data_IF_666862917015
#
_entry.id   IF_666862917015
#
_cell.length_a   1.000
_cell.length_b   1.000
_cell.length_c   1.000
_cell.angle_alpha   90.00
_cell.angle_beta   90.00
_cell.angle_gamma   90.00
#
_symmetry.space_group_name_H-M   'P 1'
#
loop_
_entity.id
_entity.type
_entity.pdbx_description
1 polymer ?
#
# COMPACT_ATOMS: atom_id res chain seq x y z
N UNK A 1 13.72 -16.76 22.43
CA UNK A 1 12.36 -16.88 23.79
C UNK A 1 12.54 -15.31 24.58
N UNK A 2 11.23 -14.85 24.59
CA UNK A 2 10.36 -13.95 25.69
C UNK A 2 11.34 -13.98 26.50
N UNK A 3 11.83 -13.37 27.51
CA UNK A 3 12.63 -13.86 28.74
C UNK A 3 11.33 -13.20 29.69
N UNK A 4 10.19 -13.00 29.73
CA UNK A 4 9.22 -12.74 30.76
C UNK A 4 7.76 -13.30 30.30
N UNK A 5 7.65 -14.65 30.77
CA UNK A 5 6.68 -16.09 30.25
C UNK A 5 6.11 -16.15 31.93
N UNK A 6 4.66 -15.91 31.88
CA UNK A 6 3.84 -15.69 33.08
C UNK A 6 2.66 -16.98 32.89
N UNK A 7 2.29 -17.76 34.00
CA UNK A 7 1.28 -18.59 34.01
C UNK A 7 0.09 -17.68 34.14
N UNK A 8 -0.78 -19.01 33.58
CA UNK A 8 -2.73 -17.83 33.41
C UNK A 8 -3.26 -18.04 34.98
N UNK A 9 -2.28 -19.32 35.76
CA UNK A 9 -2.97 -19.46 37.53
C UNK A 9 -2.66 -18.41 38.09
N UNK A 10 -2.74 -16.87 37.63
CA UNK A 10 -2.93 -15.37 38.17
C UNK A 10 -3.92 -15.23 38.16
N UNK A 11 -4.50 -15.67 36.98
CA UNK A 11 -6.06 -15.43 36.89
C UNK A 11 -7.42 -15.54 37.95
N UNK A 12 -6.69 -16.73 38.28
CA UNK A 12 -7.75 -17.31 38.98
C UNK A 12 -7.57 -16.83 40.48
N UNK A 13 -6.87 -16.72 41.22
CA UNK A 13 -6.76 -16.28 42.48
C UNK A 13 -6.93 -15.28 42.59
N UNK A 14 -8.32 -14.29 43.12
CA UNK A 14 -8.17 -13.60 44.45
C UNK A 14 -8.26 -14.10 45.59
N UNK A 15 -6.68 -14.80 45.14
CA UNK A 15 -6.15 -15.21 46.34
C UNK A 15 -5.57 -14.20 47.79
N UNK A 16 -5.97 -13.93 48.47
CA UNK A 16 -5.35 -12.85 49.81
C UNK A 16 -4.01 -12.95 50.04
N UNK A 17 -2.99 -13.62 49.13
CA UNK A 17 -1.52 -13.90 49.98
C UNK A 17 -0.79 -13.62 48.74
N UNK A 18 -1.02 -12.68 47.39
CA UNK A 18 -0.03 -12.51 47.41
C UNK A 18 0.57 -10.75 47.69
N UNK A 19 1.49 -10.80 47.69
CA UNK A 19 1.82 -9.22 47.76
C UNK A 19 2.03 -8.27 47.01
N UNK A 20 0.83 -7.21 47.82
CA UNK A 20 0.66 -5.67 46.91
C UNK A 20 2.08 -5.31 45.81
N UNK A 21 1.67 -5.69 44.85
CA UNK A 21 1.59 -4.84 44.10
C UNK A 21 0.53 -5.55 42.22
N UNK A 22 -0.77 -4.97 42.64
CA UNK A 22 -1.41 -5.05 41.64
C UNK A 22 -1.44 -4.67 40.45
N UNK A 23 -0.42 -4.63 39.32
CA UNK A 23 -0.51 -5.00 38.44
C UNK A 23 -1.42 -4.90 37.86
N UNK A 24 -2.68 -4.07 37.07
CA UNK A 24 -3.68 -4.93 36.88
C UNK A 24 -3.95 -5.63 35.55
N UNK A 25 -4.30 -6.72 36.04
CA UNK A 25 -3.76 -7.75 34.71
C UNK A 25 -3.91 -7.39 33.48
N UNK A 26 -4.82 -6.55 32.65
CA UNK A 26 -4.48 -5.66 31.69
C UNK A 26 -3.11 -5.07 31.37
N UNK A 27 -1.84 -4.73 32.31
CA UNK A 27 -0.86 -4.40 32.22
C UNK A 27 0.03 -5.46 31.99
N UNK A 28 -0.74 -6.31 32.76
CA UNK A 28 0.89 -7.76 32.63
C UNK A 28 0.39 -8.37 31.31
N UNK A 29 -0.99 -8.29 30.81
CA UNK A 29 -0.96 -9.08 28.69
C UNK A 29 0.14 -7.83 28.17
N UNK A 30 0.04 -6.46 28.61
CA UNK A 30 1.10 -5.79 27.26
C UNK A 30 1.91 -5.63 27.77
N UNK A 31 2.97 -6.29 29.02
CA UNK A 31 4.12 -6.14 29.24
C UNK A 31 5.05 -7.64 29.12
N UNK A 32 4.19 -8.58 29.37
CA UNK A 32 4.66 -10.07 29.49
C UNK A 32 4.77 -10.15 27.29
N UNK A 33 5.87 -11.62 27.69
CA UNK A 33 5.94 -12.01 26.37
C UNK A 33 5.57 -13.63 25.72
N UNK A 34 4.47 -14.01 27.00
CA UNK A 34 3.55 -14.75 26.60
C UNK A 34 3.06 -15.64 28.04
N UNK A 35 2.14 -16.31 27.91
CA UNK A 35 1.36 -17.27 28.59
C UNK A 35 1.45 -18.67 28.70
N UNK A 36 1.42 -19.23 29.78
CA UNK A 36 2.21 -20.53 29.85
C UNK A 36 0.19 -21.19 30.33
N UNK A 37 -0.16 -22.69 30.09
CA UNK A 37 -1.20 -23.21 30.44
C UNK A 37 -2.05 -22.82 30.28
N UNK A 38 -2.60 -22.06 29.30
CA UNK A 38 -3.63 -21.39 28.75
C UNK A 38 -5.18 -22.13 28.51
N UNK A 39 -6.37 -21.96 29.23
CA UNK A 39 -7.27 -22.32 28.82
C UNK A 39 -8.03 -21.61 27.48
N UNK A 40 -8.51 -22.36 26.78
CA UNK A 40 -9.54 -22.26 26.06
C UNK A 40 -10.37 -21.02 26.24
N UNK A 41 -10.99 -20.59 27.63
CA UNK A 41 -11.73 -19.28 27.51
C UNK A 41 -11.12 -18.36 28.06
N UNK A 42 -9.55 -18.63 27.94
CA UNK A 42 -8.96 -17.44 28.83
C UNK A 42 -8.02 -17.06 27.14
N UNK A 43 -8.19 -17.96 26.36
CA UNK A 43 -7.09 -17.43 24.91
C UNK A 43 -7.89 -16.01 24.51
N UNK A 44 -9.10 -16.57 24.92
CA UNK A 44 -10.54 -15.59 23.91
C UNK A 44 -10.34 -14.34 24.77
N UNK A 45 -10.56 -14.06 26.21
CA UNK A 45 -10.32 -12.69 26.71
C UNK A 45 -8.82 -12.24 26.46
N UNK A 46 -7.72 -12.79 26.88
CA UNK A 46 -6.44 -12.22 25.89
C UNK A 46 -6.83 -11.47 25.08
N UNK A 47 -7.20 -11.95 23.81
CA UNK A 47 -7.09 -11.58 22.54
C UNK A 47 -8.73 -10.48 22.97
N UNK A 48 -9.75 -10.67 23.79
CA UNK A 48 -10.70 -8.94 23.73
C UNK A 48 -9.84 -8.03 24.70
N UNK A 49 -8.78 -8.61 25.70
CA UNK A 49 -8.18 -7.52 26.18
C UNK A 49 -7.19 -6.59 25.90
N UNK A 50 -6.45 -7.49 24.84
CA UNK A 50 -5.85 -6.47 23.94
C UNK A 50 -6.35 -5.73 23.03
N UNK A 51 -7.39 -6.02 22.12
CA UNK A 51 -8.48 -5.27 21.54
C UNK A 51 -9.14 -4.27 22.06
N UNK A 52 -9.20 -4.27 23.59
CA UNK A 52 -9.90 -2.83 24.52
C UNK A 52 -8.69 -2.30 24.89
N UNK A 53 -7.33 -2.22 24.19
CA UNK A 53 -6.37 -1.49 24.35
C UNK A 53 -6.11 -0.82 22.84
N UNK A 54 -6.63 -1.57 22.09
CA UNK A 54 -6.75 -0.65 20.04
C UNK A 54 -5.04 -1.57 19.86
N UNK A 55 -5.04 -2.72 20.12
CA UNK A 55 -4.14 -3.59 19.81
C UNK A 55 -4.56 -4.04 18.47
N UNK A 56 -4.04 -4.42 17.79
CA UNK A 56 -4.76 -5.31 16.07
C UNK A 56 -3.85 -6.61 16.46
N UNK A 57 -4.97 -7.76 16.92
CA UNK A 57 -4.55 -8.71 17.16
C UNK A 57 -4.31 -9.97 16.54
N UNK A 58 -3.54 -10.39 15.85
CA UNK A 58 -3.22 -11.53 15.29
C UNK A 58 -3.39 -13.12 16.24
N UNK A 59 -4.16 -14.03 15.95
CA UNK A 59 -4.22 -15.15 16.81
C UNK A 59 -3.83 -16.49 15.66
N UNK A 60 -2.91 -17.33 16.47
CA UNK A 60 -2.66 -18.46 15.44
C UNK A 60 -3.31 -19.96 16.26
N UNK A 61 -3.69 -20.71 15.70
CA UNK A 61 -4.70 -21.90 16.52
C UNK A 61 -4.40 -23.17 15.14
N UNK A 62 -5.10 -23.95 15.75
CA UNK A 62 -4.67 -25.55 15.18
C UNK A 62 -5.87 -26.67 15.91
N UNK A 63 -6.34 -26.23 16.69
CA UNK A 63 -7.37 -27.00 17.27
C UNK A 63 -8.48 -26.47 17.34
N UNK A 64 -9.84 -27.40 17.90
CA UNK A 64 -11.60 -27.17 17.89
C UNK A 64 -11.62 -25.88 18.84
N UNK A 65 -10.90 -25.99 20.13
CA UNK A 65 -10.67 -25.43 21.03
C UNK A 65 -10.23 -23.81 20.97
N UNK A 66 -9.11 -23.42 19.77
CA UNK A 66 -8.72 -22.16 19.36
C UNK A 66 -10.19 -21.54 18.45
N UNK A 67 -10.91 -22.01 17.98
CA UNK A 67 -12.14 -21.62 17.44
C UNK A 67 -12.47 -20.10 17.94
N UNK A 68 -13.19 -20.47 18.86
CA UNK A 68 -13.64 -18.76 19.46
C UNK A 68 -12.72 -18.03 19.35
N UNK A 69 -11.48 -18.10 20.06
CA UNK A 69 -10.50 -16.71 19.81
C UNK A 69 -10.01 -16.76 18.59
N UNK A 70 -9.92 -17.86 17.55
CA UNK A 70 -9.33 -17.38 16.19
C UNK A 70 -10.59 -16.56 15.61
N UNK A 71 -11.86 -16.99 16.02
CA UNK A 71 -12.62 -15.56 15.08
C UNK A 71 -13.06 -14.56 15.86
N UNK A 72 -12.46 -14.47 16.84
CA UNK A 72 -12.86 -13.10 17.73
C UNK A 72 -11.60 -12.46 17.27
N UNK A 73 -10.29 -12.86 17.24
CA UNK A 73 -9.31 -12.13 16.95
C UNK A 73 -9.50 -10.94 15.43
N UNK A 74 -8.71 -10.08 15.54
CA UNK A 74 -8.82 -9.29 13.99
C UNK A 74 -7.95 -10.16 12.91
N UNK A 75 -6.72 -11.09 13.13
CA UNK A 75 -6.90 -11.68 12.16
C UNK A 75 -6.45 -13.33 12.66
N UNK A 76 -7.57 -14.35 12.76
CA UNK A 76 -7.50 -15.79 12.56
C UNK A 76 -6.18 -16.42 12.11
N UNK A 77 -5.62 -17.12 12.49
CA UNK A 77 -4.35 -17.94 11.65
C UNK A 77 -4.75 -19.50 11.83
N UNK A 78 -5.17 -20.20 10.94
CA UNK A 78 -4.98 -21.49 11.40
C UNK A 78 -3.36 -22.57 10.67
N UNK A 79 -3.18 -23.24 10.93
CA UNK A 79 -1.79 -23.62 11.24
C UNK A 79 -1.86 -24.60 10.00
N UNK A 80 -0.54 -25.35 9.19
CA UNK A 80 -1.02 -26.23 8.24
C UNK A 80 -0.93 -27.59 8.83
N UNK A 81 -2.56 -28.17 8.41
CA UNK A 81 -2.59 -29.50 9.32
C UNK A 81 -3.67 -28.77 10.52
N UNK A 82 -4.00 -28.03 10.69
CA UNK A 82 -5.03 -27.73 11.63
C UNK A 82 -6.34 -28.32 11.39
N UNK A 83 -7.42 -28.30 12.15
CA UNK A 83 -8.55 -29.33 12.50
C UNK A 83 -9.12 -28.41 11.52
N UNK A 84 -10.77 -29.30 10.60
CA UNK A 84 -11.64 -28.60 9.78
C UNK A 84 -12.24 -27.21 10.50
N UNK A 85 -12.42 -27.16 12.02
CA UNK A 85 -13.39 -26.50 12.92
C UNK A 85 -12.24 -24.80 13.38
N UNK A 86 -11.16 -24.94 12.92
CA UNK A 86 -10.11 -23.82 13.41
C UNK A 86 -9.59 -23.80 12.37
N UNK A 87 -9.86 -24.31 11.20
CA UNK A 87 -9.86 -23.69 9.59
C UNK A 87 -10.78 -22.78 9.24
N UNK A 88 -12.26 -22.91 9.42
CA UNK A 88 -13.50 -22.57 8.92
C UNK A 88 -13.68 -21.41 10.30
N UNK A 89 -12.49 -21.11 11.18
CA UNK A 89 -13.27 -20.02 12.09
C UNK A 89 -11.80 -19.16 11.85
N UNK A 90 -11.00 -19.53 10.93
CA UNK A 90 -9.66 -18.51 10.33
C UNK A 90 -9.98 -17.28 9.71
N UNK A 91 -9.32 -16.41 9.11
CA UNK A 91 -9.27 -15.67 7.92
C UNK A 91 -8.48 -16.16 7.36
N UNK A 92 -6.98 -16.91 7.21
CA UNK A 92 -5.64 -17.05 6.50
C UNK A 92 -5.47 -18.41 7.30
N UNK A 93 -5.27 -19.42 6.00
CA UNK A 93 -5.11 -20.67 6.12
C UNK A 93 -3.54 -20.79 5.80
N UNK A 94 -2.19 -21.17 6.76
CA UNK A 94 -1.34 -21.74 6.52
C UNK A 94 -1.17 -22.61 5.70
N UNK A 95 -0.42 -23.11 4.17
CA UNK A 95 -0.20 -24.10 3.51
C UNK A 95 1.52 -24.95 4.07
N UNK A 96 1.86 -24.19 4.98
CA UNK A 96 2.99 -24.64 4.95
C UNK A 96 3.58 -24.28 6.56
N UNK A 97 3.99 -24.81 7.53
CA UNK A 97 3.87 -24.94 8.79
C UNK A 97 5.25 -23.85 9.33
N UNK A 98 5.10 -23.13 10.53
CA UNK A 98 6.17 -22.24 11.23
C UNK A 98 5.99 -20.76 10.90
N UNK A 99 6.65 -20.34 12.03
CA UNK A 99 5.99 -18.98 12.24
C UNK A 99 6.94 -18.09 10.96
N UNK A 100 7.93 -18.51 10.73
CA UNK A 100 8.37 -17.57 9.20
C UNK A 100 7.68 -17.43 8.25
N UNK A 101 6.91 -18.24 8.08
CA UNK A 101 5.68 -17.99 7.20
C UNK A 101 4.80 -16.77 7.34
N UNK A 102 4.27 -16.80 8.32
CA UNK A 102 3.80 -15.64 9.26
C UNK A 102 4.49 -14.35 9.33
N UNK A 103 5.40 -14.08 9.58
CA UNK A 103 6.36 -12.85 9.14
C UNK A 103 6.36 -12.56 8.13
N UNK A 104 6.56 -13.46 6.79
CA UNK A 104 7.00 -13.54 5.41
C UNK A 104 5.21 -12.83 5.02
N UNK A 105 4.56 -13.15 5.59
CA UNK A 105 2.79 -13.05 5.05
C UNK A 105 2.65 -11.18 5.60
N UNK A 106 3.19 -11.06 6.85
CA UNK A 106 2.90 -10.26 7.17
C UNK A 106 3.72 -8.73 6.22
N UNK A 107 4.88 -8.99 6.35
CA UNK A 107 6.00 -8.16 5.08
C UNK A 107 5.72 -8.13 3.94
N UNK A 108 5.00 -9.35 3.37
CA UNK A 108 4.16 -8.94 2.38
C UNK A 108 3.01 -7.72 2.19
N UNK A 109 2.54 -8.44 3.35
CA UNK A 109 0.68 -7.28 3.32
C UNK A 109 1.49 -6.05 3.56
N UNK A 110 2.50 -5.39 4.13
CA UNK A 110 3.05 -4.35 4.50
C UNK A 110 3.58 -3.93 3.59
N UNK A 111 3.91 -4.69 2.07
CA UNK A 111 4.44 -4.08 1.29
C UNK A 111 3.19 -3.91 -0.07
N UNK A 112 1.94 -4.58 -0.11
CA UNK A 112 0.87 -4.00 -0.66
C UNK A 112 -0.25 -3.27 0.04
N UNK A 113 -0.04 -2.98 1.45
CA UNK A 113 -0.65 -2.02 1.97
C UNK A 113 0.10 -0.75 1.57
N UNK A 114 1.18 -0.92 1.35
CA UNK A 114 2.20 0.68 0.99
C UNK A 114 1.65 1.40 -0.59
N UNK A 115 1.82 0.06 -2.05
CA UNK A 115 1.28 0.18 -2.89
C UNK A 115 -0.13 1.17 -3.18
N UNK A 116 -1.60 0.37 -2.01
CA UNK A 116 -2.43 0.83 -1.84
C UNK A 116 -2.53 2.05 -1.58
N UNK A 117 -1.56 2.63 -0.90
CA UNK A 117 -2.03 3.91 0.23
C UNK A 117 -1.26 4.85 -1.05
N UNK A 118 -0.03 4.30 -1.88
CA UNK A 118 0.28 4.90 -2.48
C UNK A 118 -0.79 5.56 -4.32
N UNK A 119 -1.45 4.82 -4.46
CA UNK A 119 -2.51 4.19 -5.59
C UNK A 119 -3.41 5.37 -4.97
N UNK A 120 -3.85 5.35 -3.87
CA UNK A 120 -4.99 6.33 -3.23
C UNK A 120 -4.40 7.78 -3.10
N UNK A 121 -3.22 7.80 -2.95
CA UNK A 121 -2.56 9.26 -3.26
C UNK A 121 -2.72 9.21 -4.49
N UNK A 122 -2.10 9.17 -5.42
CA UNK A 122 -2.22 9.11 -7.01
C UNK A 122 -3.73 9.53 -7.44
N UNK A 123 -4.37 8.28 -7.67
CA UNK A 123 -5.89 8.70 -8.00
C UNK A 123 -6.74 10.15 -7.44
N UNK A 124 -6.56 10.37 -6.11
CA UNK A 124 -7.13 12.01 -5.56
C UNK A 124 -6.30 13.08 -6.39
N UNK A 125 -5.13 12.92 -6.50
CA UNK A 125 -4.33 13.77 -6.90
C UNK A 125 -4.35 14.13 -8.68
N UNK A 126 -5.00 13.07 -9.28
CA UNK A 126 -5.24 13.27 -10.68
C UNK A 126 -6.67 14.06 -10.48
N UNK A 127 -7.39 13.20 -9.97
CA UNK A 127 -9.16 13.89 -10.08
C UNK A 127 -8.96 14.93 -9.71
N UNK A 128 -8.33 15.60 -8.74
CA UNK A 128 -8.52 17.19 -7.84
C UNK A 128 -7.66 18.21 -9.52
N UNK A 129 -6.35 17.42 -10.10
CA UNK A 129 -6.04 18.05 -11.02
C UNK A 129 -7.19 18.48 -12.25
N UNK A 130 -7.68 17.01 -12.89
CA UNK A 130 -8.92 17.06 -14.02
C UNK A 130 -10.20 17.86 -13.83
N UNK A 131 -10.16 18.09 -12.30
CA UNK A 131 -11.63 19.59 -11.92
C UNK A 131 -11.20 21.12 -12.78
N UNK A 132 -10.00 20.70 -13.38
CA UNK A 132 -9.43 22.34 -13.83
C UNK A 132 -9.05 22.09 -15.11
N UNK A 133 -9.34 21.15 -16.09
CA UNK A 133 -9.55 20.83 -17.47
C UNK A 133 -10.38 21.59 -18.24
N UNK A 134 -10.38 21.98 -19.44
CA UNK A 134 -10.73 22.11 -20.17
C UNK A 134 -11.62 21.78 -21.36
N UNK A 135 -11.29 20.54 -21.49
CA UNK A 135 -11.77 19.64 -22.90
C UNK A 135 -12.36 18.32 -22.24
N UNK A 136 -13.46 17.90 -22.17
CA UNK A 136 -13.59 16.79 -21.87
C UNK A 136 -13.59 15.69 -22.42
N UNK A 137 -13.28 15.44 -24.13
CA UNK A 137 -12.23 14.28 -24.84
C UNK A 137 -11.31 14.07 -24.75
N UNK A 138 -10.08 15.60 -24.17
CA UNK A 138 -9.09 15.04 -23.86
C UNK A 138 -8.96 14.43 -22.39
N UNK A 139 -9.73 14.81 -21.82
CA UNK A 139 -9.99 13.78 -20.36
C UNK A 139 -10.31 12.76 -20.30
N UNK A 140 -10.81 12.38 -20.99
CA UNK A 140 -11.48 10.92 -21.83
C UNK A 140 -9.94 9.88 -22.04
N UNK A 141 -9.33 10.00 -23.09
CA UNK A 141 -8.06 9.69 -23.72
C UNK A 141 -7.21 9.71 -22.42
N UNK A 142 -7.29 11.16 -21.41
CA UNK A 142 -6.58 10.52 -20.29
C UNK A 142 -6.50 9.70 -19.30
N UNK A 143 -7.64 9.65 -19.31
CA UNK A 143 -8.35 8.43 -18.36
C UNK A 143 -7.75 7.11 -19.04
N UNK A 144 -8.23 6.86 -19.86
CA UNK A 144 -7.94 5.94 -20.88
C UNK A 144 -6.35 5.37 -20.91
N UNK A 145 -6.01 5.96 -21.04
CA UNK A 145 -4.17 5.96 -21.10
C UNK A 145 -4.05 5.81 -19.41
N UNK A 146 -4.43 6.37 -18.86
CA UNK A 146 -3.85 6.09 -17.34
C UNK A 146 -4.10 5.00 -16.61
N UNK A 147 -5.34 4.06 -17.23
CA UNK A 147 -6.16 2.89 -16.55
C UNK A 147 -4.99 1.99 -17.05
N UNK A 148 -4.46 2.12 -18.41
CA UNK A 148 -3.16 1.14 -18.76
C UNK A 148 -1.97 1.26 -17.97
N UNK A 149 -1.72 1.82 -17.50
CA UNK A 149 -0.66 2.76 -16.66
C UNK A 149 -0.80 1.63 -15.10
N UNK A 150 -1.94 2.31 -14.80
CA UNK A 150 -2.33 1.53 -13.54
C UNK A 150 -2.48 0.27 -12.92
N UNK A 151 -2.29 -0.52 -13.82
CA UNK A 151 -2.33 -1.90 -13.82
C UNK A 151 -1.04 -2.56 -13.45
N UNK A 152 0.22 -1.04 -13.41
CA UNK A 152 1.86 -1.82 -13.21
C UNK A 152 1.65 -1.55 -11.98
N UNK A 153 0.96 -0.77 -11.32
CA UNK A 153 1.07 -0.75 -9.80
C UNK A 153 1.36 -1.94 -9.09
N UNK A 154 0.06 -2.93 -8.90
CA UNK A 154 -0.18 -3.98 -8.03
C UNK A 154 1.64 -4.95 -8.48
N UNK A 155 1.83 -4.96 -9.27
CA UNK A 155 3.23 -5.46 -9.66
C UNK A 155 4.55 -4.60 -9.15
N UNK A 156 4.75 -3.60 -8.62
CA UNK A 156 5.36 -2.50 -8.51
C UNK A 156 6.75 -2.85 -7.27
N UNK A 157 7.87 -2.75 -7.21
CA UNK A 157 8.59 -2.88 -6.27
C UNK A 157 8.83 -1.81 -4.71
N UNK A 158 7.77 -1.77 -4.09
CA UNK A 158 7.42 -0.97 -2.86
C UNK A 158 8.31 -1.63 -1.67
N UNK A 159 8.81 -0.70 -0.69
CA UNK A 159 9.49 -0.90 0.49
C UNK A 159 8.49 -1.14 1.26
N UNK A 160 8.54 -2.25 2.32
CA UNK A 160 7.50 -1.92 3.12
C UNK A 160 7.81 -1.10 4.64
N UNK A 161 6.82 -1.10 5.06
CA UNK A 161 7.03 0.12 6.20
C UNK A 161 7.68 -0.90 7.35
N UNK A 162 8.25 -0.15 8.36
CA UNK A 162 9.14 -1.30 9.59
C UNK A 162 8.41 -1.22 10.52
N UNK A 163 7.73 0.01 10.48
CA UNK A 163 6.51 0.04 11.50
C UNK A 163 4.87 -0.35 11.40
N UNK A 164 3.98 -0.90 12.25
CA UNK A 164 2.56 -1.18 11.40
C UNK A 164 2.11 0.58 11.10
N UNK A 165 1.35 0.04 10.40
CA UNK A 165 0.72 1.71 9.35
C UNK A 165 -0.62 1.45 9.17
N UNK A 166 -1.59 2.41 10.01
CA UNK A 166 -2.72 2.24 9.46
C UNK A 166 -3.81 3.61 8.75
N UNK A 167 -4.72 2.74 8.37
CA UNK A 167 -5.27 4.03 7.24
C UNK A 167 -5.47 5.48 7.33
N UNK A 168 -4.60 6.33 7.81
CA UNK A 168 -4.86 7.99 8.25
C UNK A 168 -5.18 8.39 6.90
N UNK A 169 -6.61 8.46 6.45
CA UNK A 169 -7.03 8.76 5.47
C UNK A 169 -7.62 10.44 4.98
N UNK A 170 -7.19 11.46 6.56
CA UNK A 170 -6.55 12.68 6.68
C UNK A 170 -5.53 13.31 6.14
N UNK A 171 -3.95 12.52 6.47
CA UNK A 171 -3.11 12.70 5.88
C UNK A 171 -2.62 12.18 4.46
N UNK A 172 -3.56 10.95 3.83
CA UNK A 172 -3.42 11.12 2.46
C UNK A 172 -4.29 12.01 1.68
N UNK A 173 -5.57 12.25 1.91
CA UNK A 173 -6.44 13.40 1.23
C UNK A 173 -5.70 14.46 1.06
N UNK A 174 -4.73 15.13 2.03
CA UNK A 174 -3.73 16.58 2.35
C UNK A 174 -2.96 16.30 1.89
N UNK A 175 -2.17 15.50 1.28
CA UNK A 175 -1.26 14.90 0.17
C UNK A 175 -1.55 15.01 -0.86
N UNK A 176 -2.79 14.35 -1.47
CA UNK A 176 -3.21 14.44 -2.29
C UNK A 176 -3.45 15.74 -2.93
N UNK A 177 -4.62 16.29 -2.54
CA UNK A 177 -4.69 17.55 -2.44
C UNK A 177 -3.73 18.81 -2.63
N UNK A 178 -2.72 18.63 -1.87
CA UNK A 178 -1.52 19.83 -2.29
C UNK A 178 -0.27 19.12 -3.73
N UNK A 179 -0.55 17.76 -3.79
CA UNK A 179 -0.38 17.45 -4.91
C UNK A 179 -1.00 17.82 -6.44
N UNK A 180 -2.43 17.46 -6.30
CA UNK A 180 -3.31 17.94 -7.36
C UNK A 180 -3.40 19.19 -7.58
N UNK A 181 -3.60 20.00 -6.57
CA UNK A 181 -3.57 21.48 -6.93
C UNK A 181 -1.97 21.77 -7.26
N UNK A 182 -0.96 21.64 -7.13
CA UNK A 182 -0.10 21.80 -7.57
C UNK A 182 0.09 22.12 -8.85
N UNK A 183 0.03 20.14 -9.19
CA UNK A 183 -0.42 20.16 -10.72
C UNK A 183 -1.26 20.98 -11.52
N UNK A 184 -2.22 21.32 -11.08
CA UNK A 184 -3.42 22.10 -11.88
C UNK A 184 -2.78 23.59 -12.09
N UNK A 185 -1.83 24.40 -10.75
CA UNK A 185 -1.53 25.74 -10.88
C UNK A 185 -0.61 25.30 -12.10
N UNK A 186 0.42 24.93 -12.31
CA UNK A 186 1.38 24.25 -13.20
C UNK A 186 1.23 24.26 -14.31
N UNK A 187 -0.40 23.53 -14.73
CA UNK A 187 -1.07 23.47 -16.29
C UNK A 187 -1.55 25.07 -16.56
N UNK A 188 -2.36 26.14 -15.41
CA UNK A 188 -2.65 27.08 -15.71
C UNK A 188 -1.48 27.87 -15.74
N UNK A 189 -0.71 27.59 -15.59
CA UNK A 189 0.67 28.82 -15.45
C UNK A 189 0.94 28.47 -17.11
N UNK A 190 1.47 27.30 -17.12
CA UNK A 190 1.76 26.91 -18.53
C UNK A 190 0.43 27.33 -20.04
N UNK A 191 -0.46 27.25 -19.61
CA UNK A 191 -2.07 28.09 -20.53
C UNK A 191 -1.69 29.52 -20.16
N UNK A 192 -1.55 29.86 -19.54
CA UNK A 192 -1.67 31.56 -19.31
C UNK A 192 -0.17 31.77 -20.13
N UNK A 193 1.24 31.16 -19.57
CA UNK A 193 2.22 31.60 -20.31
C UNK A 193 2.08 31.39 -22.08
N UNK A 194 1.12 30.48 -22.65
CA UNK A 194 1.31 30.40 -23.96
C UNK A 194 0.16 31.48 -24.68
N UNK A 195 -0.86 31.98 -24.04
CA UNK A 195 -1.54 32.91 -24.29
C UNK A 195 -1.14 34.83 -24.33
N UNK A 196 -0.86 34.86 -23.38
CA UNK A 196 -0.23 36.45 -23.02
C UNK A 196 0.97 36.21 -23.08
N UNK A 197 1.53 35.71 -23.02
CA UNK A 197 3.28 35.87 -23.25
C UNK A 197 3.46 35.37 -24.58
N UNK A 198 5.20 36.05 -25.14
CA UNK A 198 5.36 35.27 -26.12
C UNK A 198 6.63 34.49 -25.70
N UNK A 199 6.93 34.22 -24.48
CA UNK A 199 7.98 33.93 -23.67
C UNK A 199 8.67 32.15 -24.69
N UNK A 200 7.50 31.25 -24.81
CA UNK A 200 8.16 30.00 -25.42
C UNK A 200 8.54 30.23 -27.19
N UNK A 201 8.18 31.09 -27.58
CA UNK A 201 8.42 32.11 -29.02
C UNK A 201 9.94 32.69 -28.80
N UNK A 202 10.11 33.64 -28.18
CA UNK A 202 10.94 34.63 -27.98
C UNK A 202 12.79 33.33 -27.31
N UNK A 203 12.60 32.47 -26.44
CA UNK A 203 13.38 31.65 -25.50
C UNK A 203 13.73 30.87 -26.71
N UNK A 204 12.81 29.80 -27.17
CA UNK A 204 13.08 28.46 -27.47
C UNK A 204 12.73 28.58 -29.75
N UNK A 205 12.79 29.88 -30.23
CA UNK A 205 12.56 30.10 -31.58
C UNK A 205 11.63 29.19 -31.85
N UNK A 206 10.22 28.77 -31.55
CA UNK A 206 9.16 28.07 -31.63
C UNK A 206 7.60 28.90 -32.03
N UNK A 207 7.04 28.44 -33.38
CA UNK A 207 6.25 28.83 -33.78
C UNK A 207 5.02 29.56 -32.53
N UNK A 208 4.67 30.97 -32.73
CA UNK A 208 3.72 31.47 -31.68
C UNK A 208 2.15 30.91 -32.07
N UNK A 209 1.46 30.18 -30.79
CA UNK A 209 0.32 29.75 -30.99
C UNK A 209 -0.74 30.44 -30.71
N UNK A 210 -0.78 31.32 -30.09
CA UNK A 210 -1.83 32.46 -29.65
C UNK A 210 -3.43 32.90 -30.72
N UNK A 211 -2.86 32.45 -32.23
CA UNK A 211 -4.08 32.62 -32.96
C UNK A 211 -4.98 30.83 -33.40
N UNK A 212 -4.07 30.22 -33.14
CA UNK A 212 -4.70 28.50 -33.31
C UNK A 212 -5.44 28.16 -32.00
N UNK A 213 -6.46 27.92 -31.61
CA UNK A 213 -7.06 27.05 -30.32
C UNK A 213 -7.01 25.98 -30.33
N UNK A 214 -6.73 25.37 -31.68
CA UNK A 214 -6.80 23.70 -31.93
C UNK A 214 -5.70 23.58 -31.24
N UNK A 215 -4.71 23.79 -31.80
CA UNK A 215 -3.01 23.56 -31.31
C UNK A 215 -2.53 23.44 -30.22
N UNK A 216 -2.90 24.97 -29.72
CA UNK A 216 -3.09 25.13 -28.04
C UNK A 216 -3.31 23.66 -27.40
N UNK A 217 -4.69 23.20 -27.80
CA UNK A 217 -5.37 22.05 -26.78
C UNK A 217 -4.76 20.71 -27.06
N UNK A 218 -4.29 20.78 -28.04
CA UNK A 218 -2.69 19.68 -28.36
C UNK A 218 -1.66 20.12 -28.00
N UNK A 219 -1.18 20.99 -27.41
CA UNK A 219 0.05 21.43 -26.27
C UNK A 219 -0.74 20.75 -24.88
N UNK A 220 -1.25 21.58 -24.42
CA UNK A 220 -2.10 21.29 -22.92
C UNK A 220 -2.40 19.92 -22.62
N UNK A 221 -3.16 18.79 -23.74
CA UNK A 221 -3.05 17.93 -23.57
C UNK A 221 -1.63 17.22 -22.99
N UNK A 222 -0.59 17.47 -23.82
CA UNK A 222 0.78 16.40 -24.29
C UNK A 222 1.38 17.22 -22.78
N UNK A 223 1.22 18.19 -22.44
CA UNK A 223 1.79 18.24 -20.83
C UNK A 223 0.77 17.54 -19.74
N UNK A 224 -0.34 17.30 -19.60
CA UNK A 224 -1.37 17.09 -19.00
C UNK A 224 -1.39 15.68 -18.68
N UNK A 225 -1.07 15.04 -20.00
CA UNK A 225 -0.35 13.54 -20.21
C UNK A 225 0.88 13.10 -20.02
N UNK A 226 2.17 13.87 -20.16
CA UNK A 226 3.44 13.71 -19.00
C UNK A 226 3.18 13.55 -17.87
N UNK A 227 2.79 14.76 -17.41
CA UNK A 227 3.20 15.23 -15.64
C UNK A 227 1.71 14.28 -15.24
N UNK A 228 0.56 13.98 -15.41
CA UNK A 228 0.14 13.01 -15.30
C UNK A 228 0.43 11.34 -14.76
N UNK A 229 0.94 11.05 -15.68
CA UNK A 229 1.84 9.82 -15.32
C UNK A 229 3.14 9.72 -14.59
N UNK A 230 3.65 10.60 -14.77
CA UNK A 230 4.91 11.18 -14.20
C UNK A 230 4.59 11.22 -12.50
N UNK A 231 3.71 11.53 -12.59
CA UNK A 231 3.71 11.45 -10.67
C UNK A 231 3.15 9.97 -10.17
N UNK A 232 2.88 8.97 -11.01
CA UNK A 232 3.25 7.77 -10.28
C UNK A 232 3.85 7.78 -9.85
N UNK A 233 5.60 7.90 -10.36
CA UNK A 233 7.16 7.91 -9.80
C UNK A 233 6.92 8.91 -8.52
N UNK A 234 6.36 10.02 -8.84
CA UNK A 234 6.31 10.62 -7.02
C UNK A 234 5.27 9.87 -6.09
N UNK A 235 4.01 9.66 -6.12
CA UNK A 235 3.88 8.79 -5.42
C UNK A 235 4.09 7.61 -4.92
N UNK A 236 4.79 7.02 -5.46
CA UNK A 236 5.38 5.40 -5.14
C UNK A 236 6.28 6.00 -4.00
N UNK A 237 7.29 6.96 -3.70
CA UNK A 237 8.78 7.23 -3.64
C UNK A 237 8.49 7.82 -1.93
N UNK A 238 9.07 7.40 -0.98
CA UNK A 238 9.08 7.89 0.01
C UNK A 238 10.75 8.68 -0.29
N UNK A 239 11.28 8.50 -0.46
CA UNK A 239 12.13 9.58 -0.60
C UNK A 239 12.10 10.12 -2.29
N UNK A 240 13.44 10.95 -2.70
CA UNK A 240 13.17 11.72 -4.31
C UNK A 240 13.06 10.28 -4.80
N UNK A 241 12.62 10.67 -5.73
CA UNK A 241 11.28 9.87 -6.99
C UNK A 241 12.45 9.14 -8.10
N UNK A 242 13.56 9.52 -7.93
CA UNK A 242 15.16 9.82 -8.77
C UNK A 242 15.94 8.68 -8.04
N UNK A 243 15.90 8.74 -6.70
CA UNK A 243 16.58 7.78 -5.94
C UNK A 243 16.04 6.54 -5.59
N UNK A 244 14.70 5.84 -5.87
CA UNK A 244 14.42 5.21 -5.71
C UNK A 244 13.65 4.33 -7.18
N UNK A 245 14.30 3.11 -7.54
CA UNK A 245 14.20 2.73 -8.93
C UNK A 245 13.04 1.81 -9.21
N UNK A 246 12.50 2.72 -10.21
CA UNK A 246 10.93 1.89 -10.58
C UNK A 246 10.59 0.61 -10.51
N UNK A 247 9.93 -0.33 -10.99
CA UNK A 247 9.71 -1.12 -11.78
C UNK A 247 10.00 -1.32 -12.75
N UNK A 248 10.75 -2.22 -13.17
CA UNK A 248 10.77 -2.26 -15.14
C UNK A 248 9.07 -2.71 -15.88
N UNK A 249 8.32 -2.71 -15.11
CA UNK A 249 7.05 -3.04 -15.92
C UNK A 249 6.45 -1.39 -15.67
N UNK A 250 6.47 -0.61 -14.67
CA UNK A 250 5.94 0.61 -14.51
C UNK A 250 7.02 1.75 -15.36
N UNK A 251 7.88 1.57 -15.79
CA UNK A 251 9.11 2.72 -16.22
C UNK A 251 8.41 2.26 -17.69
N UNK A 252 8.48 1.03 -18.22
CA UNK A 252 7.83 -0.10 -19.45
C UNK A 252 6.50 0.74 -19.86
N UNK A 253 5.56 0.64 -18.52
CA UNK A 253 4.54 1.28 -18.71
C UNK A 253 4.37 2.93 -18.93
N UNK A 254 4.78 3.35 -18.40
CA UNK A 254 5.02 4.93 -18.37
C UNK A 254 5.94 5.22 -20.35
N UNK A 255 6.56 4.77 -20.55
CA UNK A 255 7.34 4.87 -21.71
C UNK A 255 6.26 4.07 -22.92
N UNK A 256 5.84 3.44 -22.75
CA UNK A 256 4.32 2.94 -23.56
C UNK A 256 3.64 3.78 -23.26
N UNK A 257 3.17 4.06 -22.57
CA UNK A 257 1.84 5.29 -22.33
C UNK A 257 2.23 6.33 -23.08
N UNK A 258 3.80 7.52 -23.32
CA UNK A 258 4.19 8.23 -23.46
C UNK A 258 4.69 8.06 -24.72
N UNK A 259 5.52 7.01 -25.16
CA UNK A 259 5.57 6.18 -26.56
C UNK A 259 4.42 5.91 -27.75
N UNK A 260 3.25 5.10 -27.35
CA UNK A 260 2.45 4.56 -27.52
C UNK A 260 1.50 2.94 -26.52
N UNK A 261 -0.04 3.34 -26.13
CA UNK A 261 -0.39 2.42 -25.83
C UNK A 261 -1.91 1.91 -26.67
N UNK A 262 -1.74 3.07 -27.46
CA UNK A 262 -3.09 2.62 -28.53
C UNK A 262 -2.64 1.89 -29.75
N UNK A 263 -1.53 2.02 -30.41
CA UNK A 263 -1.93 1.31 -31.98
C UNK A 263 -1.61 -0.17 -31.60
N UNK A 264 -1.48 -0.77 -30.37
CA UNK A 264 -1.37 -2.22 -30.56
C UNK A 264 -3.11 -2.45 -30.04
N UNK A 265 -4.08 -1.92 -29.60
CA UNK A 265 -5.58 -2.08 -29.29
C UNK A 265 -6.13 -1.89 -30.94
N UNK A 266 -5.40 -1.26 -31.39
CA UNK A 266 -6.04 -0.70 -32.70
C UNK A 266 -5.45 -1.72 -34.42
N UNK A 267 -4.41 -1.94 -33.86
CA UNK A 267 -3.66 -2.83 -34.85
C UNK A 267 -4.56 -4.37 -34.73
N UNK A 268 -5.19 -4.71 -33.57
CA UNK A 268 -6.09 -6.10 -33.49
C UNK A 268 -7.38 -5.95 -34.73
N UNK A 269 -7.94 -4.54 -34.01
CA UNK A 269 -9.16 -4.02 -34.57
C UNK A 269 -9.36 -3.72 -36.01
N UNK A 270 -8.77 -3.31 -37.02
CA UNK A 270 -9.32 -2.78 -38.18
C UNK A 270 -7.95 -3.14 -39.36
N UNK A 271 -7.93 -3.81 -40.36
CA UNK A 271 -7.09 -4.69 -40.92
C UNK A 271 -6.65 -3.41 -42.24
N UNK A 272 -6.95 -2.18 -42.18
CA UNK A 272 -7.39 -1.04 -43.10
C UNK A 272 -6.59 0.34 -42.84
N UNK A 273 -5.36 0.92 -42.44
CA UNK A 273 -4.98 1.83 -43.09
C UNK A 273 -3.28 2.20 -42.19
N UNK A 274 -2.66 1.99 -43.48
CA UNK A 274 -0.99 2.85 -43.26
C UNK A 274 -0.77 4.24 -42.83
N UNK A 275 0.14 3.83 -41.42
CA UNK A 275 0.72 4.63 -40.99
C UNK A 275 -0.11 5.38 -40.04
N UNK A 276 -0.09 5.38 -38.53
CA UNK A 276 -0.65 6.28 -37.74
C UNK A 276 -0.30 6.19 -36.24
N UNK A 277 1.00 6.86 -35.91
CA UNK A 277 1.32 6.18 -34.74
C UNK A 277 1.32 7.17 -33.89
N UNK A 278 1.16 7.15 -31.76
CA UNK A 278 1.60 7.43 -31.08
C UNK A 278 0.75 9.05 -30.33
N UNK A 279 0.93 8.72 -28.78
CA UNK A 279 0.35 10.30 -28.29
C UNK A 279 0.97 11.68 -28.39
N UNK A 280 2.46 11.43 -28.12
CA UNK A 280 3.18 12.98 -29.01
C UNK A 280 2.91 12.60 -30.55
N UNK A 281 2.71 11.69 -30.77
CA UNK A 281 2.23 12.00 -32.34
C UNK A 281 0.76 12.47 -32.93
N UNK A 282 0.08 12.38 -31.59
CA UNK A 282 -1.68 12.72 -31.40
C UNK A 282 -1.37 14.32 -31.51
N UNK A 283 -0.11 15.06 -30.45
CA UNK A 283 -0.09 16.09 -30.17
C UNK A 283 0.74 17.08 -30.94
N UNK A 284 1.48 16.00 -32.09
CA UNK A 284 2.33 16.87 -32.89
C UNK A 284 1.88 16.54 -34.34
N UNK A 285 0.78 15.38 -34.92
CA UNK A 285 0.40 15.49 -36.43
C UNK A 285 -1.85 15.35 -36.07
N UNK A 286 -1.93 15.32 -35.19
CA UNK A 286 -3.50 14.67 -35.16
C UNK A 286 -4.11 15.90 -36.13
N UNK A 287 -4.75 15.98 -37.19
CA UNK A 287 -6.23 17.26 -37.05
C UNK A 287 -7.40 16.16 -37.40
N UNK A 288 -8.10 16.65 -35.91
CA UNK A 288 -9.18 16.25 -35.67
C UNK A 288 -10.38 17.00 -35.81
N UNK A 289 -11.15 17.32 -36.74
CA UNK A 289 -12.24 18.37 -36.68
C UNK A 289 -12.92 18.03 -35.61
N UNK A 290 -13.36 16.71 -35.33
CA UNK A 290 -14.39 16.65 -33.88
C UNK A 290 -13.90 17.12 -32.75
N UNK A 291 -12.33 16.58 -32.83
CA UNK A 291 -12.65 16.55 -31.58
C UNK A 291 -11.47 18.15 -30.70
N UNK A 292 -11.08 19.03 -32.26
CA UNK A 292 -11.01 20.34 -31.94
C UNK A 292 -9.05 20.38 -32.12
N UNK A 293 -8.28 19.29 -32.34
CA UNK A 293 -7.16 19.19 -32.30
C UNK A 293 -6.52 19.42 -33.72
N UNK A 294 -5.12 20.40 -33.43
CA UNK A 294 -4.51 20.46 -34.82
C UNK A 294 -3.00 19.96 -34.65
N UNK A 295 -2.41 19.73 -34.99
CA UNK A 295 -0.62 18.83 -34.61
C UNK A 295 -0.21 20.38 -34.06
N UNK A 296 0.47 20.36 -33.26
CA UNK A 296 1.41 21.40 -32.81
C UNK A 296 2.80 20.85 -33.37
N UNK A 297 3.59 20.05 -33.39
CA UNK A 297 5.31 20.19 -33.78
C UNK A 297 5.67 19.35 -33.17
N UNK A 298 6.78 18.98 -33.72
CA UNK A 298 7.77 18.12 -32.90
C UNK A 298 8.85 19.48 -32.09
N UNK A 299 8.94 20.26 -33.04
CA UNK A 299 9.69 21.22 -31.61
C UNK A 299 8.74 21.75 -30.45
N UNK A 300 7.59 22.17 -30.93
CA UNK A 300 6.63 22.59 -29.66
C UNK A 300 6.77 21.13 -28.68
N UNK A 301 6.72 19.87 -29.25
CA UNK A 301 6.73 18.78 -28.52
C UNK A 301 7.62 18.81 -27.11
N UNK A 302 8.88 18.82 -28.10
CA UNK A 302 10.13 19.31 -26.80
C UNK A 302 9.97 19.97 -25.93
N UNK A 303 9.66 21.50 -26.13
CA UNK A 303 9.81 22.55 -25.27
C UNK A 303 8.71 22.26 -23.74
N UNK A 304 7.56 21.43 -24.14
CA UNK A 304 6.41 20.73 -23.37
C UNK A 304 6.93 19.62 -22.64
N UNK A 305 8.07 19.17 -22.86
CA UNK A 305 8.64 17.47 -22.25
C UNK A 305 9.69 18.47 -21.13
N UNK A 306 10.11 19.60 -22.13
CA UNK A 306 11.01 20.19 -21.28
C UNK A 306 10.48 21.15 -20.02
N UNK A 307 9.11 21.53 -20.09
CA UNK A 307 8.33 22.38 -19.01
C UNK A 307 7.74 21.07 -18.11
N UNK A 308 7.62 19.80 -18.67
CA UNK A 308 7.01 18.96 -17.85
C UNK A 308 7.73 18.46 -16.67
N UNK A 309 9.26 18.52 -17.63
CA UNK A 309 10.22 17.96 -16.84
C UNK A 309 10.99 18.69 -15.47
N UNK A 310 10.81 20.43 -15.87
CA UNK A 310 11.04 20.81 -14.75
C UNK A 310 9.84 21.12 -13.74
N UNK A 311 8.42 21.23 -14.10
CA UNK A 311 7.98 21.43 -13.17
C UNK A 311 7.78 19.87 -12.48
N UNK A 312 8.29 18.82 -13.12
CA UNK A 312 7.92 17.76 -11.93
C UNK A 312 9.25 17.52 -11.09
N UNK A 313 10.22 18.41 -10.97
CA UNK A 313 11.11 18.44 -9.72
C UNK A 313 10.47 18.67 -8.56
N UNK A 314 10.10 19.54 -8.56
CA UNK A 314 9.42 20.67 -6.97
C UNK A 314 8.37 19.70 -6.34
N UNK A 315 7.34 18.53 -7.42
CA UNK A 315 7.03 17.32 -7.14
C UNK A 315 7.47 16.69 -5.91
N UNK A 316 8.73 16.77 -5.80
CA UNK A 316 9.65 15.38 -4.91
C UNK A 316 9.54 16.06 -3.20
N UNK A 317 9.51 17.58 -3.24
CA UNK A 317 8.80 18.12 -2.15
C UNK A 317 7.74 17.68 -0.88
N UNK A 318 7.21 16.88 -1.37
CA UNK A 318 6.19 16.28 -0.86
C UNK A 318 6.80 15.83 0.61
N UNK A 319 8.10 15.35 0.86
CA UNK A 319 8.41 15.49 2.38
C UNK A 319 8.04 16.00 3.70
N UNK A 320 8.07 17.77 3.15
CA UNK A 320 7.77 19.01 3.56
C UNK A 320 6.09 18.79 3.85
N UNK A 321 5.46 17.90 3.09
CA UNK A 321 3.70 17.68 4.08
C UNK A 321 3.76 17.03 4.48
N UNK A 322 4.49 15.58 4.30
CA UNK A 322 4.59 14.56 4.94
C UNK A 322 4.73 15.19 6.80
N UNK A 323 6.12 15.99 6.49
CA UNK A 323 6.60 16.43 8.08
C UNK A 323 6.10 17.00 8.70
N UNK A 324 5.21 18.26 7.64
CA UNK A 324 4.39 19.13 8.27
C UNK A 324 3.07 18.57 9.30
N UNK A 325 3.07 17.42 8.51
CA UNK A 325 1.90 16.57 9.31
C UNK A 325 2.27 15.70 10.28
N UNK A 326 3.35 15.46 10.48
CA UNK A 326 3.85 14.28 11.12
C UNK A 326 4.43 14.76 12.60
N UNK A 327 4.74 16.10 12.21
CA UNK A 327 5.16 16.90 13.30
C UNK A 327 4.37 17.58 14.74
N UNK A 328 3.01 17.21 14.35
CA UNK A 328 1.87 18.01 14.74
C UNK A 328 1.39 16.83 16.13
N UNK A 329 2.18 15.38 15.63
CA UNK A 329 1.74 14.24 16.57
C UNK A 329 1.77 13.77 17.72
N UNK A 330 1.71 14.82 18.84
CA UNK A 330 2.43 14.21 20.10
C UNK A 330 2.59 12.31 20.41
N UNK A 331 4.36 12.41 19.95
CA UNK A 331 4.66 10.77 19.69
C UNK A 331 3.99 10.08 20.92
N UNK A 332 3.09 9.18 20.64
CA UNK A 332 3.16 7.97 21.05
C UNK A 332 4.69 7.07 21.67
N UNK A 333 6.08 7.99 21.44
CA UNK A 333 7.14 7.58 21.31
C UNK A 333 7.14 7.29 23.34
N UNK A 334 6.59 8.00 24.12
CA UNK A 334 6.48 7.20 25.21
C UNK A 334 6.39 5.96 25.69
N UNK A 335 5.54 5.31 24.87
CA UNK A 335 5.23 3.52 24.98
C UNK A 335 6.33 3.03 24.36
N UNK A 336 7.17 3.43 23.33
CA UNK A 336 8.36 2.85 22.17
C UNK A 336 9.28 1.73 22.82
N UNK A 337 9.49 1.67 24.06
CA UNK A 337 10.69 0.43 24.87
C UNK A 337 10.02 -0.98 24.31
N UNK A 338 8.54 -1.36 24.33
CA UNK A 338 8.60 -2.94 23.51
C UNK A 338 8.00 -3.51 22.67
N UNK A 339 6.76 -2.80 22.05
CA UNK A 339 6.36 -3.33 20.53
C UNK A 339 7.75 -3.62 19.64
N UNK A 340 9.20 -3.63 20.02
CA UNK A 340 9.81 -3.90 18.78
C UNK A 340 10.55 -4.91 19.52
N UNK A 341 10.31 -5.95 20.34
CA UNK A 341 10.96 -7.24 20.89
C UNK A 341 10.84 -8.29 19.56
N UNK A 342 9.94 -8.14 18.96
CA UNK A 342 10.12 -9.39 17.67
C UNK A 342 10.19 -9.15 16.55
N UNK A 343 10.99 -7.97 16.14
CA UNK A 343 11.64 -7.31 14.93
C UNK A 343 13.37 -7.33 15.01
N UNK A 344 13.60 -7.26 16.24
CA UNK A 344 15.02 -6.99 16.79
C UNK A 344 15.44 -8.70 16.92
N UNK A 345 14.71 -9.74 16.76
CA UNK A 345 15.07 -10.88 16.88
C UNK A 345 15.37 -11.71 15.67
N UNK A 346 14.99 -10.94 14.41
CA UNK A 346 14.98 -11.93 13.09
C UNK A 346 16.74 -11.33 12.85
N UNK A 347 17.69 -11.21 13.35
CA UNK A 347 19.22 -10.49 13.37
C UNK A 347 20.06 -11.82 14.01
N UNK A 348 19.95 -12.51 14.67
CA UNK A 348 20.65 -14.11 15.32
C UNK A 348 19.68 -15.32 15.10
N UNK A 349 20.78 -16.36 14.37
CA UNK A 349 20.23 -17.82 14.38
C UNK A 349 19.43 -18.21 16.09
N UNK A 350 18.05 -18.15 15.98
CA UNK A 350 17.65 -18.46 17.06
C UNK A 350 16.77 -19.82 16.96
N UNK A 351 17.58 -21.13 17.21
CA UNK A 351 16.87 -22.05 17.82
C UNK A 351 15.96 -22.03 18.94
N UNK A 352 14.47 -21.67 18.44
CA UNK A 352 13.93 -22.32 19.78
C UNK A 352 12.45 -22.97 19.46
N UNK A 353 12.76 -24.38 19.72
CA UNK A 353 11.96 -24.89 20.98
C UNK A 353 10.73 -24.14 20.12
N UNK A 354 9.95 -25.82 19.87
CA UNK A 354 8.63 -26.52 19.69
C UNK A 354 8.58 -26.98 21.49
N UNK A 355 7.40 -25.71 21.59
CA UNK A 355 6.54 -26.36 22.70
C UNK A 355 5.54 -27.52 22.48
N UNK A 356 6.23 -28.99 22.68
CA UNK A 356 5.36 -30.25 23.07
C UNK A 356 4.09 -30.10 23.23
N UNK A 357 3.31 -29.57 22.41
CA UNK A 357 2.22 -30.78 22.83
C UNK A 357 1.49 -32.06 21.45
N UNK A 358 2.25 -32.87 22.50
CA UNK A 358 1.66 -33.90 22.48
C UNK A 358 1.77 -34.95 23.61
N UNK A 359 0.69 -34.95 24.11
CA UNK A 359 0.29 -35.92 25.27
C UNK A 359 -1.56 -36.18 25.27
N UNK A 360 -1.63 -36.72 24.23
CA UNK A 360 -2.88 -37.65 24.23
C UNK A 360 -3.62 -38.57 23.41
N UNK A 361 -1.83 -39.46 22.68
CA UNK A 361 -2.52 -40.44 22.03
C UNK A 361 -2.33 -41.51 22.96
N UNK A 362 -2.90 -42.17 23.82
CA UNK A 362 -2.87 -43.31 24.32
C UNK A 362 -3.71 -44.13 24.14
N UNK A 363 -3.25 -45.58 23.13
CA UNK A 363 -3.87 -46.79 23.00
C UNK A 363 -5.05 -46.76 23.70
N UNK A 364 -6.33 -47.43 22.69
CA UNK A 364 -7.41 -47.93 23.36
C UNK A 364 -6.64 -49.31 23.62
N UNK A 365 -6.06 -50.29 24.79
CA UNK A 365 -5.84 -51.04 25.19
C UNK A 365 -6.65 -51.33 26.37
N UNK A 366 -7.32 -52.69 25.45
CA UNK A 366 -8.43 -53.69 26.37
C UNK A 366 -7.50 -53.84 27.81
N UNK A 367 -8.32 -53.45 28.81
CA UNK A 367 -7.88 -53.87 30.27
C UNK A 367 -9.08 -54.91 30.32
N UNK A 368 -8.66 -56.27 30.29
CA UNK A 368 -9.62 -57.30 30.98
C UNK A 368 -9.30 -57.19 32.60
N UNK A 369 -10.32 -57.41 32.87
CA UNK A 369 -10.86 -57.56 34.59
C UNK A 369 -10.19 -58.60 35.15
N UNK A 370 -9.31 -59.18 35.95
CA UNK A 370 -9.14 -60.53 36.31
C UNK A 370 -10.10 -60.68 37.52
N UNK A 371 -11.29 -61.41 37.59
CA UNK A 371 -11.83 -61.65 39.06
C UNK A 371 -10.85 -62.86 39.92
N UNK A 372 -9.92 -62.34 40.93
CA UNK A 372 -9.38 -63.35 41.79
C UNK A 372 -10.65 -63.19 42.69
N UNK A 373 -10.51 -64.40 43.18
CA UNK A 373 -11.15 -65.19 44.57
C UNK A 373 -10.35 -64.59 45.58
N UNK A 374 -11.05 -64.54 46.79
CA UNK A 374 -10.08 -65.05 48.14
C UNK A 374 -11.59 -64.91 49.02
N UNK A 375 -12.17 -66.01 50.10
CA UNK A 375 -12.94 -66.42 50.97
C UNK A 375 -14.35 -66.08 51.04
#
# INVERSE_FOLDING_TARGET
MGTNMNRTSYWLNNDDRAPLVEIPFIHMIEMDDGFAVVFPDQKYEIVRQLQQRKHICGMTGDGVNDAPALKNADVGIAVAGASDAAINASDIILTEPGLSVIISAVMTNRAIFQRMKNYTIYAVSITIRTIFDFSPFMVLITAILNDGTIMTIPRDRVKPSPMTDNWKLREIFVTAVVLGSYLALMTVIFFWAMIDTDFFSDKFGVRSLTKEPCEMMAALYLQVSIVGQALIFVTRSRSWSCAERPGLLLAGGFIAAQLAVEPLVFAISLNKMRNDQAATLIAVYANWGFARIKGVGWGWAGVIWLYSLVSYLPLDFKFFVHDALNGNSPDVSKGKARTTTWCKQAKRPVEVVQGLMSCTQGNVESVVEPRGLDN
#
